data_IF_365248598532
#
_entry.id   IF_365248598532
#
_cell.length_a   1.000
_cell.length_b   1.000
_cell.length_c   1.000
_cell.angle_alpha   90.00
_cell.angle_beta   90.00
_cell.angle_gamma   90.00
#
_symmetry.space_group_name_H-M   'P 1'
#
loop_
_entity.id
_entity.type
_entity.pdbx_description
1 polymer ?
#
# COMPACT_ATOMS: atom_id res chain seq x y z
N UNK A 1 16.21 -5.06 -11.63
CA UNK A 1 15.42 -6.27 -11.25
C UNK A 1 15.18 -6.16 -10.14
N UNK A 2 13.96 -6.30 -9.31
CA UNK A 2 13.45 -7.70 -8.36
C UNK A 2 14.21 -8.81 -8.50
N UNK A 3 14.25 -9.92 -8.01
CA UNK A 3 15.25 -11.23 -7.97
C UNK A 3 13.58 -11.55 -7.82
N UNK A 4 13.48 -13.29 -8.21
CA UNK A 4 12.32 -13.57 -7.48
C UNK A 4 12.22 -13.81 -5.86
N UNK A 5 11.39 -13.41 -5.00
CA UNK A 5 11.08 -13.91 -4.19
C UNK A 5 9.80 -13.04 -3.30
N UNK A 6 9.50 -12.81 -2.20
CA UNK A 6 9.13 -11.96 -1.19
C UNK A 6 9.90 -10.95 -0.60
N UNK A 7 8.87 -9.42 -0.42
CA UNK A 7 9.38 -8.44 0.17
C UNK A 7 8.73 -7.70 1.23
N UNK A 8 9.43 -7.46 1.89
CA UNK A 8 8.71 -6.72 3.12
C UNK A 8 9.41 -5.05 3.41
N UNK A 9 8.34 -4.29 2.89
CA UNK A 9 8.38 -2.36 2.72
C UNK A 9 7.82 -2.32 4.16
N UNK A 10 8.68 -1.28 5.47
CA UNK A 10 7.60 -0.66 6.46
C UNK A 10 8.52 0.66 6.00
N UNK A 11 7.40 1.68 6.31
CA UNK A 11 7.50 2.51 6.08
C UNK A 11 6.68 3.58 7.50
N UNK A 12 6.99 4.50 8.32
CA UNK A 12 6.22 5.66 8.95
C UNK A 12 5.51 6.43 7.98
N UNK A 13 4.22 6.79 8.70
CA UNK A 13 3.51 7.57 8.43
C UNK A 13 3.00 8.77 9.44
N UNK A 14 2.44 10.19 9.37
CA UNK A 14 2.54 11.11 10.60
C UNK A 14 0.87 11.21 10.35
N UNK A 15 -0.12 11.22 10.99
CA UNK A 15 -1.37 11.67 11.23
C UNK A 15 -1.44 12.73 11.57
N UNK A 16 -2.34 13.72 10.67
CA UNK A 16 -1.92 15.17 11.09
C UNK A 16 -3.82 15.93 11.32
N UNK A 17 -4.53 15.17 10.52
CA UNK A 17 -6.12 15.87 10.80
C UNK A 17 -6.94 14.73 11.46
N UNK A 18 -7.21 14.93 12.63
CA UNK A 18 -8.40 14.18 13.35
C UNK A 18 -9.38 13.73 12.41
N UNK A 19 -10.40 12.74 12.45
CA UNK A 19 -10.76 12.14 11.55
C UNK A 19 -10.70 10.61 10.88
N UNK A 20 -11.83 10.22 10.47
CA UNK A 20 -11.88 8.52 10.34
C UNK A 20 -11.94 8.31 8.44
N UNK A 21 -10.47 7.87 8.39
CA UNK A 21 -10.06 8.03 6.43
C UNK A 21 -10.01 6.43 6.73
N UNK A 22 -10.65 6.46 5.09
CA UNK A 22 -10.40 4.87 4.04
C UNK A 22 -9.31 4.96 3.57
N UNK A 23 -8.49 4.09 4.02
CA UNK A 23 -7.19 3.58 2.59
C UNK A 23 -7.31 2.85 1.62
N UNK A 24 -7.06 3.43 0.55
CA UNK A 24 -6.80 3.07 -0.58
C UNK A 24 -6.52 1.66 -0.51
N UNK A 25 -7.15 0.61 -1.56
CA UNK A 25 -5.64 -1.01 -1.41
C UNK A 25 -4.84 -0.24 -1.95
N UNK A 26 -3.77 -1.04 -1.70
CA UNK A 26 -2.27 -0.87 -1.86
C UNK A 26 -2.31 -1.84 -3.55
N UNK A 27 -1.31 -1.42 -4.45
CA UNK A 27 -1.55 -1.53 -5.90
C UNK A 27 0.23 -1.61 -5.76
N UNK A 28 0.39 -3.19 -5.65
CA UNK A 28 2.23 -3.56 -6.44
C UNK A 28 1.78 -3.86 -8.02
N UNK A 29 2.47 -3.83 -9.46
CA UNK A 29 2.66 -3.59 -10.41
C UNK A 29 3.89 -3.67 -10.64
N UNK A 30 4.32 -4.71 -11.83
CA UNK A 30 6.00 -4.59 -12.62
C UNK A 30 5.88 -3.56 -13.45
N UNK A 31 6.77 -2.69 -13.36
CA UNK A 31 6.78 -1.41 -14.10
C UNK A 31 6.80 -1.64 -15.61
N UNK A 32 7.52 -2.87 -16.15
CA UNK A 32 7.45 -3.22 -17.64
C UNK A 32 6.16 -4.65 -17.84
N UNK A 33 5.42 -5.01 -17.34
CA UNK A 33 4.88 -5.71 -17.55
C UNK A 33 3.88 -5.47 -16.48
N UNK A 34 2.80 -4.17 -17.16
CA UNK A 34 1.81 -4.07 -16.56
C UNK A 34 0.10 -4.71 -16.04
N UNK A 35 0.25 -6.27 -17.16
CA UNK A 35 -0.73 -7.13 -16.89
C UNK A 35 0.22 -7.79 -15.71
N UNK A 36 0.82 -7.76 -14.88
CA UNK A 36 1.39 -8.56 -13.26
C UNK A 36 1.35 -7.41 -12.84
N UNK A 37 -0.63 -7.49 -11.92
CA UNK A 37 -0.43 -6.60 -10.65
C UNK A 37 -0.97 -7.13 -9.25
N UNK A 38 -1.20 -7.00 -8.79
CA UNK A 38 -1.38 -7.53 -7.23
C UNK A 38 -2.33 -5.92 -6.30
N UNK A 39 -3.16 -6.38 -6.14
CA UNK A 39 -4.08 -5.63 -5.06
C UNK A 39 -4.44 -5.73 -3.35
N UNK A 40 -3.85 -5.33 -2.29
CA UNK A 40 -4.46 -5.18 -1.13
C UNK A 40 -5.51 -5.29 -0.75
N UNK A 41 -5.75 -5.14 0.87
CA UNK A 41 -7.15 -5.14 1.48
C UNK A 41 -7.24 -3.48 1.29
N UNK A 42 -8.55 -2.97 1.26
CA UNK A 42 -8.89 -1.91 1.83
C UNK A 42 -8.49 -1.17 3.75
N UNK A 43 -8.35 -0.51 4.27
CA UNK A 43 -8.73 -0.56 5.75
C UNK A 43 -9.00 0.93 6.60
N UNK A 44 -9.61 0.89 7.28
CA UNK A 44 -9.80 2.40 8.33
C UNK A 44 -8.89 2.53 8.89
N UNK A 45 -8.58 4.18 9.19
CA UNK A 45 -7.46 4.20 9.95
C UNK A 45 -8.68 6.13 10.70
N UNK A 46 -8.24 5.78 11.79
CA UNK A 46 -9.03 6.85 13.24
C UNK A 46 -7.70 7.25 13.34
N UNK A 47 -8.01 8.98 13.24
CA UNK A 47 -6.74 9.84 14.19
C UNK A 47 -7.69 10.52 14.67
N UNK A 48 -6.94 10.63 16.00
CA UNK A 48 -7.22 11.23 17.30
C UNK A 48 -6.80 12.50 17.32
#
# INVERSE_FOLDING_TARGET
>A
MLSEGAYDYSYTARATTPGVFVVPPLKAEEMYQPEVFGRGGTDRVVVK
#
